data_IF_732229755541
#
_entry.id   IF_732229755541
#
_cell.length_a   1.000
_cell.length_b   1.000
_cell.length_c   1.000
_cell.angle_alpha   90.00
_cell.angle_beta   90.00
_cell.angle_gamma   90.00
#
_symmetry.space_group_name_H-M   'P 1'
#
loop_
_entity.id
_entity.type
_entity.pdbx_description
1 polymer ?
#
# COMPACT_ATOMS: atom_id res chain seq x y z
N UNK A 1 5.58 -16.37 -22.39
CA UNK A 1 4.56 -15.52 -22.06
C UNK A 1 3.73 -15.33 -24.12
N UNK A 2 2.62 -14.65 -23.86
CA UNK A 2 1.92 -14.74 -25.13
C UNK A 2 1.14 -13.33 -24.93
N UNK A 3 1.35 -12.56 -26.27
CA UNK A 3 0.72 -10.92 -25.68
C UNK A 3 -0.55 -10.72 -26.80
N UNK A 4 -1.46 -10.53 -26.67
CA UNK A 4 -2.33 -9.93 -27.30
C UNK A 4 -2.59 -8.52 -27.33
N UNK A 5 -2.66 -7.94 -28.53
CA UNK A 5 -2.96 -6.51 -28.57
C UNK A 5 -4.22 -6.73 -29.16
N UNK A 6 -5.63 -5.46 -28.63
CA UNK A 6 -6.65 -5.12 -29.39
C UNK A 6 -6.93 -4.16 -29.99
N UNK A 7 -7.11 -3.80 -30.86
CA UNK A 7 -7.29 -2.16 -31.46
C UNK A 7 -8.92 -1.62 -30.78
N UNK A 8 -9.06 -0.08 -30.74
CA UNK A 8 -10.46 0.16 -30.81
C UNK A 8 -11.70 -0.30 -31.31
N UNK A 9 -11.22 -1.09 -32.60
CA UNK A 9 -12.29 -1.91 -33.65
C UNK A 9 -12.33 -3.22 -33.83
N UNK A 10 -12.07 -3.33 -32.19
CA UNK A 10 -12.18 -5.03 -31.56
C UNK A 10 -10.69 -6.01 -32.65
N UNK A 11 -10.17 -5.86 -33.32
CA UNK A 11 -9.72 -6.30 -34.22
C UNK A 11 -7.71 -6.66 -33.30
N UNK A 12 -7.81 -8.03 -32.95
CA UNK A 12 -7.09 -8.65 -32.31
C UNK A 12 -5.07 -8.72 -33.23
N UNK A 13 -4.51 -8.84 -32.16
CA UNK A 13 -3.09 -9.05 -32.94
C UNK A 13 -2.44 -9.58 -31.94
N UNK A 14 -2.00 -10.83 -32.27
CA UNK A 14 -0.82 -11.67 -31.74
C UNK A 14 0.29 -11.12 -31.97
N UNK A 15 1.01 -9.97 -30.56
CA UNK A 15 2.48 -9.77 -30.92
C UNK A 15 3.27 -10.54 -30.95
N UNK A 16 3.01 -11.92 -30.06
CA UNK A 16 4.20 -12.71 -29.04
C UNK A 16 5.32 -12.97 -30.28
N UNK A 17 5.96 -13.15 -30.71
CA UNK A 17 6.82 -13.70 -31.90
C UNK A 17 7.75 -12.12 -32.15
N UNK A 18 6.81 -10.96 -32.09
CA UNK A 18 7.81 -10.19 -32.65
C UNK A 18 8.00 -8.63 -31.30
N UNK A 19 7.93 -9.32 -29.67
CA UNK A 19 8.06 -8.56 -28.37
C UNK A 19 9.52 -8.91 -28.26
N UNK A 20 10.27 -7.86 -27.57
CA UNK A 20 11.48 -8.34 -27.60
C UNK A 20 11.11 -8.85 -26.33
N UNK A 21 12.54 -9.65 -25.30
CA UNK A 21 12.88 -10.24 -24.04
C UNK A 21 12.84 -9.45 -22.76
N UNK A 22 12.10 -8.57 -23.06
CA UNK A 22 12.37 -7.42 -21.48
C UNK A 22 10.74 -6.71 -21.49
N UNK A 23 9.81 -7.91 -21.33
CA UNK A 23 8.73 -7.46 -20.67
C UNK A 23 8.76 -6.79 -19.17
N UNK A 24 8.34 -5.77 -18.55
CA UNK A 24 8.60 -5.30 -17.35
C UNK A 24 7.29 -5.32 -16.91
N UNK A 25 7.25 -5.85 -15.75
CA UNK A 25 5.64 -5.56 -15.09
C UNK A 25 5.87 -5.08 -14.02
N UNK A 26 5.31 -4.30 -13.30
CA UNK A 26 5.42 -3.30 -12.09
C UNK A 26 3.79 -2.98 -11.54
N UNK A 27 3.73 -3.62 -9.74
CA UNK A 27 2.95 -3.18 -9.31
C UNK A 27 3.29 -2.14 -7.96
N UNK A 28 2.72 -1.39 -6.79
CA UNK A 28 3.06 -1.59 -5.60
C UNK A 28 1.83 -0.99 -4.84
N UNK A 29 1.88 -1.31 -3.45
CA UNK A 29 0.58 -1.03 -2.82
C UNK A 29 0.60 0.28 -3.17
N UNK A 30 1.11 1.19 -2.92
CA UNK A 30 1.34 2.39 -2.84
C UNK A 30 0.90 3.19 -4.54
N UNK A 31 1.41 2.48 -5.53
CA UNK A 31 1.02 3.20 -6.82
C UNK A 31 -0.78 2.78 -7.14
N UNK A 32 -1.21 3.58 -7.70
CA UNK A 32 -2.75 3.58 -7.92
C UNK A 32 -3.10 2.11 -9.13
N UNK A 33 -1.86 2.31 -9.75
CA UNK A 33 -2.22 1.40 -11.42
C UNK A 33 -0.64 0.58 -11.21
N UNK A 34 -0.91 -0.89 -11.52
CA UNK A 34 0.12 -1.91 -12.08
C UNK A 34 0.55 -0.96 -13.43
N UNK A 35 1.35 -1.22 -14.02
CA UNK A 35 2.57 -0.83 -15.11
C UNK A 35 2.77 -2.13 -16.04
N UNK A 36 2.41 -2.38 -17.24
CA UNK A 36 3.29 -3.29 -18.32
C UNK A 36 4.05 -2.08 -19.42
N UNK A 37 4.93 -2.83 -19.61
CA UNK A 37 6.35 -2.14 -20.61
C UNK A 37 6.73 -3.52 -21.68
N UNK A 38 6.25 -3.21 -22.62
CA UNK A 38 7.16 -4.16 -23.65
C UNK A 38 8.05 -2.74 -24.87
N UNK A 39 8.21 -3.65 -25.67
CA UNK A 39 8.97 -3.36 -26.85
C UNK A 39 8.98 -3.88 -27.99
N UNK A 40 8.53 -3.61 -29.09
CA UNK A 40 8.87 -4.53 -30.39
C UNK A 40 9.98 -4.35 -31.10
N UNK A 41 10.50 -6.28 -31.57
CA UNK A 41 11.88 -5.83 -32.48
C UNK A 41 11.56 -5.86 -33.79
N UNK A 42 10.55 -4.62 -34.27
CA UNK A 42 10.25 -4.38 -35.12
C UNK A 42 10.82 -2.43 -35.52
N UNK A 43 11.43 -2.80 -36.67
CA UNK A 43 11.44 -1.05 -37.43
C UNK A 43 10.15 -0.31 -37.87
N UNK A 44 9.49 0.09 -37.12
CA UNK A 44 8.18 1.17 -37.68
C UNK A 44 9.06 2.12 -38.76
N UNK A 45 8.67 1.96 -40.05
CA UNK A 45 9.02 2.87 -40.89
C UNK A 45 7.55 3.35 -41.70
N UNK A 46 7.73 4.12 -42.13
CA UNK A 46 6.34 4.87 -42.68
C UNK A 46 5.62 3.66 -44.47
N UNK A 47 7.12 3.70 -44.77
CA UNK A 47 7.04 3.12 -46.13
C UNK A 47 7.03 1.17 -45.80
N UNK A 48 6.82 0.79 -44.75
CA UNK A 48 7.02 -0.81 -45.51
C UNK A 48 5.38 -1.12 -45.50
N UNK A 49 5.69 -1.86 -46.26
CA UNK A 49 4.82 -2.86 -47.19
C UNK A 49 3.82 -3.34 -46.02
N UNK A 50 3.97 -3.99 -45.10
CA UNK A 50 3.38 -4.24 -43.81
C UNK A 50 3.20 -4.15 -42.68
N UNK A 51 2.12 -3.37 -42.00
CA UNK A 51 2.30 -3.57 -40.48
C UNK A 51 1.45 -4.61 -39.57
N UNK A 52 2.37 -5.06 -38.76
CA UNK A 52 2.12 -6.14 -37.86
C UNK A 52 0.86 -5.71 -36.83
N UNK A 53 0.57 -3.97 -36.58
CA UNK A 53 -0.27 -3.71 -36.32
C UNK A 53 -0.45 -2.29 -36.59
N UNK A 54 -1.55 -1.44 -36.81
CA UNK A 54 -1.91 -0.17 -37.07
C UNK A 54 -1.51 0.52 -35.32
N UNK A 55 -0.71 1.29 -35.51
CA UNK A 55 -0.41 2.66 -34.52
C UNK A 55 -0.95 3.93 -34.86
N UNK A 56 -2.06 4.08 -35.62
CA UNK A 56 -2.20 5.01 -35.53
C UNK A 56 -3.98 5.71 -35.03
N UNK A 57 -4.14 4.33 -34.21
CA UNK A 57 -5.59 4.40 -34.08
C UNK A 57 -5.89 4.88 -32.63
N UNK A 58 -4.78 4.82 -31.38
CA UNK A 58 -4.35 5.10 -30.87
C UNK A 58 -5.54 4.06 -29.42
N UNK A 59 -4.86 4.25 -28.32
CA UNK A 59 -6.28 3.74 -27.05
C UNK A 59 -6.06 1.99 -27.69
N UNK A 60 -5.21 0.88 -27.60
CA UNK A 60 -5.40 -0.51 -27.52
C UNK A 60 -5.52 -0.81 -26.20
N UNK A 61 -6.11 -2.23 -26.00
CA UNK A 61 -5.61 -2.76 -24.88
C UNK A 61 -5.05 -4.29 -24.80
N UNK A 62 -4.62 -4.97 -24.00
CA UNK A 62 -3.51 -5.47 -23.96
C UNK A 62 -3.78 -6.86 -22.68
N UNK A 63 -3.51 -8.07 -23.30
CA UNK A 63 -3.62 -9.33 -22.90
C UNK A 63 -2.54 -9.90 -22.29
N UNK A 64 -1.70 -10.31 -21.56
CA UNK A 64 -0.49 -11.50 -20.80
C UNK A 64 -0.84 -12.11 -20.71
N UNK A 65 -0.63 -13.17 -21.29
CA UNK A 65 -0.51 -14.46 -20.82
C UNK A 65 0.23 -15.59 -21.09
N UNK A 66 0.51 -16.07 -19.34
CA UNK A 66 2.03 -17.29 -19.01
C UNK A 66 2.04 -18.23 -20.21
N UNK A 67 2.77 -19.16 -20.02
CA UNK A 67 3.34 -20.73 -20.64
C UNK A 67 1.93 -21.30 -20.65
N UNK A 68 0.74 -21.40 -19.76
CA UNK A 68 0.00 -22.28 -19.24
C UNK A 68 -1.35 -21.75 -19.45
N UNK A 69 -1.08 -20.46 -20.46
CA UNK A 69 -2.59 -19.73 -20.57
C UNK A 69 -3.29 -19.18 -19.40
N UNK A 70 -2.65 -18.51 -18.18
CA UNK A 70 -3.41 -18.14 -17.16
C UNK A 70 -2.53 -16.46 -17.37
N UNK A 71 -4.22 -15.80 -17.28
CA UNK A 71 -4.03 -14.25 -17.78
C UNK A 71 -3.16 -13.47 -16.48
N UNK A 72 -1.90 -13.35 -17.05
CA UNK A 72 -1.27 -12.12 -16.18
C UNK A 72 -1.26 -10.86 -15.82
N UNK A 73 -1.85 -10.31 -16.88
CA UNK A 73 -2.44 -8.65 -16.74
C UNK A 73 -3.04 -8.33 -18.46
N UNK A 74 -3.63 -7.63 -17.87
CA UNK A 74 -4.84 -6.92 -18.77
C UNK A 74 -4.74 -5.12 -18.87
N UNK A 75 -5.08 -4.66 -19.54
CA UNK A 75 -4.51 -3.33 -19.35
C UNK A 75 -4.90 -2.54 -20.45
N UNK A 76 -4.94 -1.21 -20.96
CA UNK A 76 -5.27 -0.23 -21.82
C UNK A 76 -3.66 -0.01 -22.06
N UNK A 77 -3.01 0.45 -23.54
CA UNK A 77 -1.81 0.92 -23.98
C UNK A 77 -2.31 2.56 -23.92
N UNK A 78 -2.35 3.54 -23.39
CA UNK A 78 -2.46 4.97 -23.63
C UNK A 78 -1.28 5.62 -24.14
N UNK A 79 -0.11 4.98 -24.23
CA UNK A 79 0.72 5.46 -24.77
C UNK A 79 1.81 4.53 -25.47
N UNK A 80 2.14 4.94 -26.98
CA UNK A 80 3.11 4.11 -27.56
C UNK A 80 3.55 5.14 -27.93
N UNK A 81 5.46 4.98 -27.86
CA UNK A 81 6.58 5.69 -27.99
C UNK A 81 7.21 5.07 -28.98
N UNK A 82 7.15 5.46 -30.49
CA UNK A 82 7.97 4.98 -31.42
C UNK A 82 8.94 5.85 -31.71
N UNK A 83 10.34 5.13 -31.15
CA UNK A 83 11.53 5.58 -31.68
C UNK A 83 12.01 5.09 -33.21
N UNK A 84 13.17 5.41 -33.85
CA UNK A 84 13.92 4.97 -34.90
C UNK A 84 14.15 3.41 -35.25
N UNK A 85 13.84 2.36 -33.90
CA UNK A 85 14.51 1.27 -33.99
C UNK A 85 13.03 0.28 -33.72
N UNK A 86 12.08 0.82 -32.68
CA UNK A 86 11.29 -0.13 -32.18
C UNK A 86 9.90 0.86 -31.60
N UNK A 87 8.77 0.30 -31.61
CA UNK A 87 7.76 0.72 -30.67
C UNK A 87 7.99 0.17 -29.74
N UNK A 88 7.75 1.20 -28.46
CA UNK A 88 7.60 0.60 -26.94
C UNK A 88 6.36 1.22 -26.52
N UNK A 89 5.67 0.19 -26.04
CA UNK A 89 4.52 0.15 -25.16
C UNK A 89 4.30 0.54 -24.45
N UNK A 90 3.50 1.41 -23.45
CA UNK A 90 3.01 1.60 -22.15
C UNK A 90 1.56 0.97 -21.43
N UNK A 91 1.57 0.16 -20.77
CA UNK A 91 -0.01 -0.16 -20.66
C UNK A 91 0.26 0.34 -19.11
N UNK A 92 -1.19 0.05 -18.66
CA UNK A 92 -1.78 0.16 -17.39
C UNK A 92 -3.13 -0.67 -17.53
N UNK A 93 -3.00 -1.34 -15.94
CA UNK A 93 -4.45 -1.88 -15.34
C UNK A 93 -5.68 -0.64 -15.42
N UNK A 94 -7.07 -1.76 -15.40
CA UNK A 94 -7.89 -0.71 -15.61
C UNK A 94 -8.17 0.72 -14.62
N UNK A 95 -7.18 0.51 -13.26
CA UNK A 95 -6.98 1.50 -12.44
C UNK A 95 -6.69 2.54 -13.02
N UNK A 96 -6.09 2.57 -14.29
CA UNK A 96 -5.86 3.73 -14.97
C UNK A 96 -7.00 4.90 -15.15
N UNK A 97 -8.13 3.93 -14.89
CA UNK A 97 -9.64 5.34 -15.31
C UNK A 97 -9.59 6.18 -13.68
N UNK A 98 -10.07 5.37 -12.45
CA UNK A 98 -10.15 5.56 -11.10
C UNK A 98 -8.84 6.79 -10.62
N UNK A 99 -7.91 6.83 -11.44
CA UNK A 99 -6.44 7.91 -11.43
C UNK A 99 -7.01 9.24 -11.69
N UNK A 100 -7.68 9.03 -12.78
CA UNK A 100 -7.72 10.03 -13.85
C UNK A 100 -9.41 10.44 -13.61
N UNK A 101 -10.70 10.02 -13.31
CA UNK A 101 -11.71 10.10 -12.93
C UNK A 101 -12.16 11.38 -11.61
N UNK A 102 -12.64 12.35 -11.47
CA UNK A 102 -12.60 12.82 -10.73
C UNK A 102 -14.28 13.94 -10.64
N UNK A 103 -14.57 13.98 -9.50
CA UNK A 103 -16.17 14.76 -9.11
C UNK A 103 -16.11 14.80 -7.78
N UNK A 104 -17.19 15.85 -7.57
CA UNK A 104 -17.70 15.91 -6.03
C UNK A 104 -18.17 14.68 -5.90
N UNK A 105 -17.59 14.18 -4.51
CA UNK A 105 -18.01 12.97 -3.52
C UNK A 105 -18.42 13.71 -2.26
N UNK A 106 -19.26 13.82 -1.66
CA UNK A 106 -19.77 13.96 -0.24
C UNK A 106 -20.16 12.52 0.42
N UNK A 107 -19.35 12.69 1.47
CA UNK A 107 -20.22 10.85 2.20
C UNK A 107 -20.76 11.66 3.71
N UNK A 108 -21.70 11.49 4.19
CA UNK A 108 -22.50 11.75 5.40
C UNK A 108 -22.33 10.87 6.74
N UNK A 109 -21.21 10.04 7.21
CA UNK A 109 -21.01 9.42 8.46
C UNK A 109 -21.63 7.95 7.30
N UNK A 110 -21.11 7.54 6.41
CA UNK A 110 -21.35 6.20 5.64
C UNK A 110 -19.78 5.10 6.07
N UNK A 111 -20.14 3.76 6.14
CA UNK A 111 -19.15 3.39 6.30
C UNK A 111 -18.63 2.99 4.90
N UNK A 112 -16.72 2.81 4.95
CA UNK A 112 -15.89 3.05 4.21
C UNK A 112 -16.37 2.30 2.81
N UNK A 113 -16.65 1.23 3.20
CA UNK A 113 -16.83 0.42 2.05
C UNK A 113 -18.12 0.53 0.79
N UNK A 114 -18.77 1.26 1.84
CA UNK A 114 -20.12 1.77 1.28
C UNK A 114 -20.04 3.02 0.51
N UNK A 115 -18.68 3.82 0.72
CA UNK A 115 -18.50 5.23 -0.01
C UNK A 115 -17.62 4.24 -1.03
N UNK A 116 -16.74 3.49 -0.79
CA UNK A 116 -16.03 2.92 -1.90
C UNK A 116 -17.04 2.13 -3.01
N UNK A 117 -17.74 1.28 -2.91
CA UNK A 117 -18.80 1.00 -3.80
C UNK A 117 -19.81 1.90 -4.15
N UNK A 118 -20.10 3.03 -3.16
CA UNK A 118 -21.32 3.99 -4.27
C UNK A 118 -20.00 4.89 -5.29
N UNK A 119 -18.71 4.93 -5.17
CA UNK A 119 -18.44 5.54 -5.74
C UNK A 119 -17.58 4.95 -7.47
N UNK A 120 -17.59 3.74 -7.55
CA UNK A 120 -17.51 2.74 -8.16
C UNK A 120 -18.05 2.84 -9.19
N UNK A 121 -19.42 2.66 -8.26
CA UNK A 121 -21.07 2.26 -9.11
C UNK A 121 -21.30 3.64 -10.21
N UNK A 122 -21.28 5.03 -9.64
CA UNK A 122 -21.70 5.97 -10.29
C UNK A 122 -21.02 5.70 -11.52
N UNK A 123 -20.01 5.47 -11.79
CA UNK A 123 -19.19 5.73 -12.62
C UNK A 123 -19.05 4.26 -13.92
N UNK A 124 -19.87 2.87 -13.44
CA UNK A 124 -19.92 1.78 -14.01
C UNK A 124 -18.71 0.86 -14.53
N UNK A 125 -18.02 1.06 -12.86
CA UNK A 125 -16.47 0.46 -13.02
C UNK A 125 -17.14 -0.62 -12.06
N UNK A 126 -16.52 -1.73 -12.96
CA UNK A 126 -16.62 -3.37 -12.23
C UNK A 126 -16.49 -3.37 -11.07
N UNK A 127 -16.82 -3.94 -9.84
CA UNK A 127 -16.28 -3.81 -8.89
C UNK A 127 -16.72 -5.47 -8.90
N UNK A 128 -15.64 -6.11 -7.67
CA UNK A 128 -14.76 -6.87 -7.13
C UNK A 128 -15.16 -7.50 -5.89
N UNK A 129 -14.47 -7.77 -5.27
CA UNK A 129 -14.50 -7.99 -3.48
C UNK A 129 -13.92 -6.43 -3.19
N UNK A 130 -15.36 -6.27 -2.40
CA UNK A 130 -15.31 -5.43 -1.58
C UNK A 130 -15.36 -5.79 0.34
N UNK A 131 -14.66 -6.02 0.88
CA UNK A 131 -14.80 -6.36 2.08
C UNK A 131 -15.37 -5.72 3.37
N UNK A 132 -16.27 -5.63 4.02
CA UNK A 132 -16.81 -4.73 5.06
C UNK A 132 -16.52 -4.23 5.64
N UNK A 133 -16.01 -2.51 5.97
CA UNK A 133 -15.37 -2.06 7.17
C UNK A 133 -16.21 -0.73 7.76
N UNK A 134 -16.73 -1.20 8.93
CA UNK A 134 -17.22 -0.66 9.77
C UNK A 134 -16.61 1.18 9.86
N UNK A 135 -15.63 1.56 9.53
CA UNK A 135 -14.93 2.32 9.66
C UNK A 135 -16.30 3.93 8.66
N UNK A 136 -16.15 4.91 9.48
CA UNK A 136 -17.35 5.74 8.61
C UNK A 136 -16.39 7.39 8.55
N UNK A 137 -17.13 7.78 7.37
CA UNK A 137 -16.34 8.84 6.56
C UNK A 137 -17.49 9.74 6.47
N UNK A 138 -16.85 10.79 6.78
CA UNK A 138 -17.92 12.26 6.91
C UNK A 138 -17.05 13.53 6.30
N UNK A 139 -16.91 13.15 5.16
CA UNK A 139 -16.08 14.25 4.24
C UNK A 139 -16.51 14.51 2.97
N UNK A 140 -15.84 15.80 2.91
CA UNK A 140 -16.39 16.70 1.65
C UNK A 140 -15.44 16.41 0.34
N UNK A 141 -14.99 15.77 -0.86
CA UNK A 141 -14.09 15.36 -1.45
C UNK A 141 -14.29 16.84 -3.13
N UNK A 142 -13.56 17.38 -3.06
CA UNK A 142 -13.42 18.56 -4.32
C UNK A 142 -12.36 18.52 -5.15
N UNK A 143 -11.90 17.96 -6.43
CA UNK A 143 -10.97 18.00 -7.32
C UNK A 143 -9.83 16.84 -7.01
N UNK A 144 -10.59 16.12 -6.67
CA UNK A 144 -9.67 14.57 -6.09
C UNK A 144 -10.04 13.46 -6.92
N UNK A 145 -9.56 12.67 -7.64
CA UNK A 145 -9.38 11.76 -8.37
C UNK A 145 -10.12 10.59 -7.26
N UNK A 146 -11.20 9.71 -7.86
CA UNK A 146 -10.91 8.71 -6.68
C UNK A 146 -10.51 7.74 -6.11
N UNK A 147 -8.98 7.51 -6.94
CA UNK A 147 -8.07 6.70 -5.89
C UNK A 147 -7.42 7.96 -4.91
N UNK A 148 -7.43 9.08 -5.18
CA UNK A 148 -6.93 9.88 -4.28
C UNK A 148 -7.85 9.94 -2.63
N UNK A 149 -9.34 9.91 -3.42
CA UNK A 149 -10.20 9.54 -2.11
C UNK A 149 -10.11 8.37 -1.57
N UNK A 150 -10.30 7.54 -2.09
CA UNK A 150 -9.52 5.92 -1.80
C UNK A 150 -8.28 5.73 -0.73
N UNK A 151 -7.46 6.46 -1.26
CA UNK A 151 -6.32 6.80 -0.47
C UNK A 151 -6.16 7.41 0.45
N UNK A 152 -6.94 8.33 0.82
CA UNK A 152 -7.43 9.21 1.96
C UNK A 152 -8.42 8.20 2.97
N UNK A 153 -9.42 7.74 2.48
CA UNK A 153 -9.95 7.11 2.95
C UNK A 153 -9.20 5.40 3.69
N UNK A 154 -8.42 4.73 2.96
CA UNK A 154 -7.44 3.86 3.48
C UNK A 154 -6.42 4.73 4.93
N UNK A 155 -5.92 5.81 4.77
CA UNK A 155 -5.63 6.52 5.92
C UNK A 155 -6.82 6.48 6.65
N UNK A 156 -7.77 6.94 7.12
CA UNK A 156 -8.73 7.41 8.09
C UNK A 156 -9.09 5.94 8.39
N UNK A 157 -9.40 4.83 8.08
CA UNK A 157 -9.50 3.48 8.17
C UNK A 157 -7.95 2.87 9.76
N UNK A 158 -6.85 3.15 8.69
CA UNK A 158 -5.75 3.18 9.73
C UNK A 158 -5.83 3.65 10.87
N UNK A 159 -5.85 5.25 10.67
CA UNK A 159 -5.78 6.28 12.09
C UNK A 159 -7.18 5.61 12.85
N UNK A 160 -8.31 5.37 12.42
CA UNK A 160 -9.70 4.78 13.40
C UNK A 160 -9.48 3.76 14.69
N UNK A 161 -9.01 2.84 13.03
CA UNK A 161 -8.81 0.83 13.70
C UNK A 161 -7.90 0.50 13.73
N UNK A 162 -6.84 0.76 13.46
CA UNK A 162 -5.45 0.52 13.09
C UNK A 162 -5.19 -0.70 11.88
N UNK A 163 -6.25 -0.72 11.55
CA UNK A 163 -6.53 -1.68 10.06
C UNK A 163 -5.57 -1.06 8.93
N UNK A 164 -4.95 -2.25 8.64
CA UNK A 164 -3.95 -2.24 7.27
C UNK A 164 -5.29 -2.30 6.26
N UNK A 165 -5.31 -1.15 4.77
CA UNK A 165 -6.36 -1.51 3.97
C UNK A 165 -5.66 -1.15 2.52
N UNK A 166 -5.93 -1.94 1.43
CA UNK A 166 -5.72 -1.75 0.47
C UNK A 166 -6.55 -2.01 -1.14
N UNK A 167 -6.34 -1.56 -2.31
CA UNK A 167 -6.98 -1.99 -3.57
C UNK A 167 -6.03 -2.84 -4.62
N UNK A 168 -7.03 -3.52 -5.08
CA UNK A 168 -6.09 -3.91 -6.26
C UNK A 168 -7.13 -4.24 -7.58
N UNK A 169 -6.58 -4.31 -8.65
CA UNK A 169 -7.31 -4.75 -9.90
C UNK A 169 -7.01 -6.56 -10.30
N UNK A 170 -8.12 -7.20 -10.56
CA UNK A 170 -8.00 -8.45 -10.65
C UNK A 170 -9.12 -8.78 -11.20
N UNK A 171 -9.10 -9.80 -12.22
CA UNK A 171 -10.64 -10.34 -13.23
C UNK A 171 -11.51 -9.19 -13.44
N UNK A 172 -10.62 -8.07 -14.40
CA UNK A 172 -11.09 -6.79 -14.69
C UNK A 172 -12.29 -6.30 -13.72
N UNK A 173 -11.99 -6.15 -12.78
CA UNK A 173 -12.73 -5.66 -11.66
C UNK A 173 -11.96 -5.32 -10.51
N UNK A 174 -12.11 -4.12 -9.44
CA UNK A 174 -11.90 -3.64 -8.45
C UNK A 174 -11.95 -3.88 -7.24
N UNK A 175 -11.25 -4.59 -6.54
CA UNK A 175 -11.28 -5.60 -5.31
C UNK A 175 -10.45 -3.78 -4.01
N UNK A 176 -11.46 -4.28 -2.75
CA UNK A 176 -10.65 -3.55 -1.49
C UNK A 176 -10.83 -4.63 -0.44
N UNK A 177 -9.74 -5.09 0.30
CA UNK A 177 -9.55 -5.72 0.93
C UNK A 177 -8.41 -5.60 2.05
N UNK A 178 -8.92 -6.32 3.43
CA UNK A 178 -7.79 -5.75 4.62
C UNK A 178 -6.76 -6.80 4.19
N UNK A 179 -5.58 -5.82 4.91
CA UNK A 179 -4.08 -6.07 4.40
C UNK A 179 -4.25 -6.99 5.78
N UNK A 180 -3.66 -8.03 5.79
CA UNK A 180 -2.94 -9.36 6.66
C UNK A 180 -1.86 -8.68 7.07
N UNK A 181 -1.45 -8.07 7.79
CA UNK A 181 -0.82 -7.30 8.00
C UNK A 181 0.37 -7.80 8.73
N UNK A 182 0.85 -9.34 9.26
CA UNK A 182 1.63 -10.30 9.59
C UNK A 182 2.78 -10.63 8.66
N UNK A 183 3.12 -9.81 8.41
CA UNK A 183 4.89 -10.52 8.07
C UNK A 183 5.53 -10.95 9.16
N UNK A 184 5.17 -10.95 10.18
CA UNK A 184 6.53 -11.46 11.24
C UNK A 184 4.80 -11.65 12.35
N UNK A 185 5.41 -12.99 13.66
CA UNK A 185 5.00 -13.45 14.23
C UNK A 185 5.03 -11.48 15.35
N UNK A 186 4.19 -11.75 16.29
CA UNK A 186 3.72 -10.48 16.77
C UNK A 186 5.06 -10.74 18.31
N UNK A 187 5.99 -9.50 18.06
CA UNK A 187 6.79 -9.25 18.72
C UNK A 187 8.42 -9.83 18.51
N UNK A 188 8.50 -10.36 17.46
CA UNK A 188 9.94 -11.44 16.36
C UNK A 188 10.12 -10.72 15.46
N UNK A 189 10.98 -10.75 15.33
CA UNK A 189 11.80 -10.01 13.47
C UNK A 189 12.05 -11.07 12.70
N UNK A 190 11.62 -12.52 13.38
CA UNK A 190 11.67 -13.65 12.12
C UNK A 190 10.10 -13.56 11.31
N UNK A 191 10.39 -13.12 9.96
CA UNK A 191 9.24 -13.29 9.32
C UNK A 191 8.68 -14.74 9.17
N UNK A 192 6.93 -14.89 8.73
CA UNK A 192 6.46 -15.97 8.67
C UNK A 192 7.80 -16.76 7.41
N UNK A 193 7.36 -18.19 8.03
CA UNK A 193 8.65 -19.33 7.30
C UNK A 193 6.94 -19.06 6.31
N UNK A 194 7.88 -18.94 4.87
CA UNK A 194 6.97 -18.90 3.35
C UNK A 194 7.35 -20.03 2.64
N UNK A 195 6.80 -21.47 3.20
CA UNK A 195 6.85 -22.61 2.23
C UNK A 195 6.29 -23.00 1.18
N UNK A 196 6.58 -23.53 -0.34
CA UNK A 196 6.36 -23.55 -1.59
C UNK A 196 5.74 -25.33 -1.24
N UNK A 197 4.77 -25.78 -1.72
CA UNK A 197 4.74 -26.95 -1.85
C UNK A 197 4.93 -27.27 -3.18
N UNK A 198 6.03 -28.52 -2.88
CA UNK A 198 6.33 -28.74 -5.06
C UNK A 198 6.42 -30.49 -4.24
N UNK A 199 5.23 -31.20 -5.19
CA UNK A 199 5.15 -32.62 -4.80
C UNK A 199 4.84 -33.24 -3.85
N UNK A 200 5.38 -33.65 -3.17
CA UNK A 200 5.15 -34.23 -1.28
C UNK A 200 6.48 -33.43 -0.43
N UNK A 201 6.98 -32.79 -0.86
CA UNK A 201 7.78 -31.77 -0.23
C UNK A 201 7.69 -29.90 -0.10
N UNK A 202 8.10 -29.60 1.00
CA UNK A 202 8.43 -28.31 0.96
C UNK A 202 9.83 -27.28 1.02
N UNK A 203 9.52 -26.56 -0.05
CA UNK A 203 11.15 -25.47 -0.13
C UNK A 203 11.19 -24.55 0.73
N UNK A 204 12.10 -23.79 1.32
CA UNK A 204 11.89 -22.65 2.04
C UNK A 204 12.14 -21.69 0.64
N UNK A 205 11.22 -20.61 0.49
CA UNK A 205 10.96 -19.45 -0.29
C UNK A 205 12.15 -18.67 -0.45
N UNK A 206 12.86 -18.61 0.84
CA UNK A 206 14.21 -17.65 0.78
C UNK A 206 15.27 -18.35 0.04
N UNK A 207 15.15 -19.67 0.35
CA UNK A 207 16.55 -20.20 -0.69
C UNK A 207 16.95 -20.04 -2.08
N UNK A 208 15.61 -18.84 -2.60
CA UNK A 208 16.19 -18.57 -4.48
C UNK A 208 15.90 -17.33 -4.06
N UNK A 209 16.57 -16.54 -2.99
CA UNK A 209 17.37 -15.37 -3.21
C UNK A 209 18.20 -14.96 -4.09
N UNK A 210 18.14 -14.49 -5.54
CA UNK A 210 19.28 -14.12 -5.91
C UNK A 210 20.20 -12.95 -5.50
N UNK A 211 19.50 -11.76 -5.65
CA UNK A 211 20.09 -10.41 -5.80
C UNK A 211 19.43 -9.85 -5.06
N UNK A 212 19.58 -9.95 -3.74
CA UNK A 212 18.99 -8.94 -2.53
C UNK A 212 19.56 -7.62 -2.43
N UNK A 213 18.67 -6.57 -2.59
CA UNK A 213 19.19 -5.27 -2.30
C UNK A 213 18.57 -4.47 -1.22
N UNK A 214 19.21 -3.76 -0.35
CA UNK A 214 18.63 -2.78 0.78
C UNK A 214 19.06 -1.58 0.29
N UNK A 215 18.46 -0.11 0.47
CA UNK A 215 18.68 1.05 0.64
C UNK A 215 18.51 1.83 1.99
N UNK A 216 19.12 2.80 2.37
CA UNK A 216 18.52 3.64 3.49
C UNK A 216 19.50 4.64 3.49
N UNK A 217 18.25 6.12 3.02
CA UNK A 217 18.07 7.35 2.66
C UNK A 217 18.01 8.25 4.02
N UNK A 218 18.73 9.21 3.87
CA UNK A 218 17.77 10.57 5.16
C UNK A 218 17.19 11.52 4.08
N UNK A 219 17.62 11.67 2.76
CA UNK A 219 17.13 12.57 1.97
C UNK A 219 16.14 13.65 1.97
N UNK A 220 15.05 12.71 2.38
CA UNK A 220 13.71 13.26 2.32
C UNK A 220 13.45 13.57 3.76
N UNK A 221 14.52 13.44 5.10
CA UNK A 221 14.16 13.76 6.59
C UNK A 221 14.04 15.12 7.15
N UNK A 222 13.10 15.49 7.59
CA UNK A 222 12.67 16.55 8.47
C UNK A 222 12.92 16.54 9.71
N UNK A 223 13.55 16.78 10.43
CA UNK A 223 14.26 16.82 11.87
C UNK A 223 13.76 18.33 12.39
N UNK A 224 13.06 19.20 11.69
CA UNK A 224 12.33 19.94 12.16
C UNK A 224 11.26 20.95 11.06
N UNK A 225 10.06 21.29 11.83
CA UNK A 225 8.80 21.44 11.51
C UNK A 225 8.38 22.88 11.96
N UNK A 226 7.64 23.69 11.11
CA UNK A 226 7.27 25.28 11.11
C UNK A 226 5.72 24.97 10.72
N UNK A 227 4.54 25.21 11.82
CA UNK A 227 3.61 25.49 11.26
C UNK A 227 3.25 27.26 11.03
N UNK A 228 2.93 27.15 9.89
CA UNK A 228 2.52 28.81 9.48
C UNK A 228 1.38 29.15 8.91
N UNK A 229 0.72 30.42 9.47
CA UNK A 229 -0.79 30.93 9.43
C UNK A 229 -0.90 31.61 8.78
N UNK A 230 -2.22 31.91 8.26
CA UNK A 230 -2.00 33.27 7.38
C UNK A 230 -2.55 32.86 5.52
N UNK A 231 -2.51 34.08 5.00
CA UNK A 231 -2.91 34.27 4.02
C UNK A 231 -1.68 34.38 3.40
N UNK A 232 -1.80 34.28 1.52
CA UNK A 232 -0.50 33.98 0.63
C UNK A 232 0.07 35.24 0.57
N UNK A 233 -0.25 36.63 0.99
CA UNK A 233 0.21 37.54 1.34
C UNK A 233 1.44 37.44 2.34
N UNK A 234 0.84 37.14 3.59
CA UNK A 234 1.44 37.28 5.18
C UNK A 234 1.31 36.06 5.76
N UNK A 235 2.40 35.21 5.93
CA UNK A 235 2.48 34.05 7.20
C UNK A 235 2.72 34.28 8.18
N UNK A 236 2.27 33.59 9.18
CA UNK A 236 2.40 34.04 11.02
C UNK A 236 3.53 32.37 11.18
N UNK A 237 4.50 32.73 11.81
CA UNK A 237 4.81 31.29 12.38
C UNK A 237 4.06 30.93 13.56
N UNK A 238 3.35 29.86 13.98
CA UNK A 238 2.42 29.14 14.91
C UNK A 238 2.63 28.50 15.96
N UNK A 239 3.62 27.38 15.19
CA UNK A 239 4.31 26.72 15.85
C UNK A 239 5.64 25.89 15.38
N UNK A 240 6.69 25.31 16.31
CA UNK A 240 7.96 24.64 16.13
C UNK A 240 8.20 23.42 16.62
N UNK A 241 7.91 22.06 16.01
CA UNK A 241 8.41 21.09 16.19
C UNK A 241 10.42 20.87 15.76
N UNK A 242 10.96 20.40 17.05
CA UNK A 242 12.61 19.72 16.68
C UNK A 242 12.84 18.89 17.19
N UNK A 243 13.45 18.00 16.81
CA UNK A 243 14.31 16.78 17.13
C UNK A 243 15.59 17.32 17.17
N UNK A 244 16.29 17.63 18.41
CA UNK A 244 17.11 18.35 18.45
C UNK A 244 18.37 17.26 18.51
N UNK A 245 18.03 15.61 18.63
CA UNK A 245 19.04 14.65 18.79
C UNK A 245 19.34 14.77 17.18
N UNK A 246 18.13 13.99 16.41
CA UNK A 246 18.41 14.13 14.83
C UNK A 246 19.57 15.68 13.72
N UNK A 247 18.83 16.85 14.45
CA UNK A 247 19.89 17.80 14.01
C UNK A 247 21.14 17.97 14.68
N UNK A 248 21.70 17.35 15.69
CA UNK A 248 23.03 17.46 16.10
C UNK A 248 23.46 16.20 14.89
N UNK A 249 22.93 15.12 14.51
CA UNK A 249 23.58 14.20 13.87
C UNK A 249 23.74 14.36 12.52
N UNK A 250 22.54 15.30 12.33
CA UNK A 250 22.31 15.19 10.53
C UNK A 250 22.45 16.49 10.39
N UNK A 251 22.51 17.72 11.05
CA UNK A 251 21.75 18.95 10.33
C UNK A 251 20.64 19.38 10.66
N UNK A 252 20.56 20.61 10.26
CA UNK A 252 18.80 21.19 10.54
C UNK A 252 18.53 21.01 9.19
N UNK A 253 17.05 19.94 9.01
CA UNK A 253 16.03 19.80 8.33
C UNK A 253 15.51 20.15 8.18
N UNK A 254 15.03 21.15 7.92
CA UNK A 254 13.33 22.27 8.03
C UNK A 254 12.62 22.58 7.52
N UNK A 255 11.31 22.10 7.46
CA UNK A 255 10.24 22.45 6.71
C UNK A 255 9.25 22.65 6.99
N UNK A 256 8.31 23.60 6.32
CA UNK A 256 6.96 24.22 6.68
C UNK A 256 5.82 24.34 6.05
N UNK A 257 4.67 23.33 7.37
CA UNK A 257 3.32 23.61 6.91
C UNK A 257 2.46 24.59 7.11
N UNK A 258 1.80 24.92 6.08
CA UNK A 258 0.61 25.51 6.42
C UNK A 258 -1.00 25.22 7.06
N UNK A 259 -1.06 25.89 8.10
CA UNK A 259 -2.36 24.75 8.75
C UNK A 259 -3.29 25.13 8.02
N UNK A 260 -3.93 23.83 7.96
CA UNK A 260 -5.69 23.76 7.05
C UNK A 260 -6.83 24.30 7.85
N UNK A 261 -7.83 25.06 7.83
CA UNK A 261 -8.72 25.76 8.19
C UNK A 261 -9.52 24.78 8.71
N UNK A 262 -9.60 23.38 8.40
CA UNK A 262 -10.58 22.59 8.57
C UNK A 262 -10.41 21.81 9.85
N UNK A 263 -10.90 21.65 10.90
CA UNK A 263 -11.05 20.74 12.24
C UNK A 263 -10.07 21.10 13.38
N UNK A 264 -10.30 22.02 14.41
CA UNK A 264 -9.55 22.54 15.60
C UNK A 264 -9.75 21.45 16.59
N UNK A 265 -10.52 19.84 15.90
CA UNK A 265 -10.54 18.93 17.33
C UNK A 265 -10.45 18.10 17.60
N UNK A 266 -9.37 17.53 15.94
CA UNK A 266 -8.87 16.25 16.22
C UNK A 266 -7.08 16.32 16.60
N UNK A 267 -6.55 17.32 16.44
CA UNK A 267 -4.72 17.55 16.94
C UNK A 267 -4.63 17.92 18.23
N UNK A 268 -5.99 18.30 19.19
CA UNK A 268 -5.48 18.57 20.78
C UNK A 268 -5.22 17.23 21.15
N UNK A 269 -5.55 15.61 20.78
CA UNK A 269 -5.93 14.49 21.92
C UNK A 269 -4.26 13.82 21.95
N UNK A 270 -3.89 13.33 20.67
CA UNK A 270 -2.63 12.82 20.50
C UNK A 270 -1.28 13.13 20.98
N UNK A 271 -0.83 14.02 20.62
CA UNK A 271 0.58 14.67 20.86
C UNK A 271 0.86 14.54 23.04
N UNK A 272 0.12 14.22 23.75
CA UNK A 272 0.35 14.30 24.85
C UNK A 272 0.57 13.28 25.77
N UNK A 273 0.47 12.67 25.30
CA UNK A 273 0.46 11.10 25.67
C UNK A 273 1.64 9.59 25.15
N UNK A 274 2.61 9.90 24.17
CA UNK A 274 3.56 9.35 23.92
C UNK A 274 5.18 9.80 24.15
N UNK A 275 5.16 10.22 25.40
CA UNK A 275 6.67 10.57 26.17
C UNK A 275 6.58 10.29 27.99
N UNK A 276 6.75 9.12 27.84
CA UNK A 276 6.91 8.58 29.13
C UNK A 276 6.97 6.69 28.70
N UNK A 277 8.24 6.67 29.51
CA UNK A 277 8.38 4.80 29.15
C UNK A 277 9.26 4.52 27.92
N UNK A 278 10.26 4.32 27.49
CA UNK A 278 11.44 3.05 27.55
C UNK A 278 12.69 3.23 27.39
N UNK A 279 13.61 3.77 28.70
CA UNK A 279 14.88 3.19 29.28
C UNK A 279 14.66 3.53 30.64
N UNK A 280 15.16 2.00 30.82
CA UNK A 280 15.96 1.45 31.58
C UNK A 280 16.55 0.49 31.38
N UNK A 281 17.99 0.75 31.30
CA UNK A 281 19.09 -0.02 31.52
C UNK A 281 19.00 -1.30 32.52
N UNK A 282 19.61 -2.50 31.77
CA UNK A 282 19.99 -3.65 32.68
C UNK A 282 21.04 -2.96 33.15
N UNK A 283 21.14 -2.92 34.94
CA UNK A 283 22.74 -3.35 35.98
C UNK A 283 22.11 -4.08 36.96
N UNK A 284 23.00 -5.31 36.37
CA UNK A 284 22.94 -6.19 37.37
C UNK A 284 23.59 -5.43 38.74
N UNK A 285 23.03 -5.64 40.39
CA UNK A 285 23.93 -5.68 41.62
C UNK A 285 22.95 -6.49 42.53
N UNK A 286 23.73 -7.95 42.81
CA UNK A 286 22.66 -8.71 43.65
C UNK A 286 23.85 -9.10 44.58
N UNK A 287 24.50 -8.62 45.91
CA UNK A 287 24.87 -8.95 47.02
C UNK A 287 23.76 -8.83 48.49
N UNK A 288 23.70 -9.83 48.92
CA UNK A 288 23.36 -10.37 50.63
C UNK A 288 22.41 -9.75 51.01
N UNK A 289 21.08 -10.93 51.40
CA UNK A 289 21.36 -11.69 53.03
C UNK A 289 20.44 -11.03 53.46
N UNK A 290 19.78 -12.39 54.46
CA UNK A 290 19.29 -12.81 55.16
C UNK A 290 17.91 -11.82 56.05
N UNK A 291 16.90 -12.99 56.31
CA UNK A 291 16.01 -13.53 56.84
C UNK A 291 15.21 -12.60 57.69
N UNK A 292 13.51 -13.45 57.51
CA UNK A 292 12.79 -14.12 58.42
C UNK A 292 11.61 -14.62 58.49
N UNK A 293 11.75 -15.87 59.04
CA UNK A 293 10.45 -17.54 58.35
C UNK A 293 9.53 -17.01 59.47
N UNK A 294 8.56 -17.32 60.01
CA UNK A 294 7.12 -17.51 60.27
C UNK A 294 6.04 -16.80 60.46
N UNK A 295 5.12 -16.76 60.05
CA UNK A 295 4.08 -17.52 60.68
C UNK A 295 2.95 -18.19 60.31
N UNK A 296 2.48 -19.63 60.26
CA UNK A 296 1.19 -20.30 59.61
C UNK A 296 0.47 -20.16 60.88
N UNK A 297 -1.41 -19.58 60.11
CA UNK A 297 -2.20 -19.66 60.52
C UNK A 297 -2.87 -20.80 61.68
N UNK A 298 -3.85 -19.98 62.67
CA UNK A 298 -4.48 -20.33 63.76
C UNK A 298 -6.20 -20.96 63.15
N UNK A 299 -6.74 -22.34 62.67
CA UNK A 299 -7.98 -23.27 63.83
C UNK A 299 -8.95 -22.51 63.20
N UNK A 300 -9.81 -23.49 62.37
CA UNK A 300 -11.14 -24.00 62.56
C UNK A 300 -11.86 -25.07 62.81
N UNK A 301 -12.12 -26.04 63.67
CA UNK A 301 -13.06 -26.74 63.82
C UNK A 301 -13.46 -28.02 62.47
N UNK A 302 -13.60 -29.41 62.43
CA UNK A 302 -13.78 -30.24 63.66
C UNK A 302 -14.43 -31.52 62.78
N UNK A 303 -14.22 -32.77 63.79
CA UNK A 303 -15.12 -34.37 62.93
C UNK A 303 -13.62 -35.35 62.50
N UNK A 304 -13.99 -36.27 62.91
CA UNK A 304 -13.87 -37.65 63.83
C UNK A 304 -14.38 -38.25 62.93
N UNK A 305 -14.10 -39.47 62.01
CA UNK A 305 -14.44 -40.84 61.77
C UNK A 305 -13.08 -42.03 61.70
N UNK A 306 -12.88 -42.50 62.13
CA UNK A 306 -12.95 -43.96 62.30
C UNK A 306 -12.40 -44.82 60.86
N UNK A 307 -11.61 -45.81 60.38
CA UNK A 307 -11.06 -46.64 61.21
C UNK A 307 -10.57 -47.98 60.67
N UNK A 308 -9.53 -48.55 61.56
CA UNK A 308 -9.08 -49.86 60.97
C UNK A 308 -8.05 -50.33 59.70
N UNK A 309 -7.23 -50.82 59.90
CA UNK A 309 -6.50 -52.19 58.97
C UNK A 309 -5.70 -51.18 58.12
#
# INVERSE_FOLDING_TARGET
MKIIVTDPNSKRYDLTSIVKDNIQLSSSIDNITAQMEFELAYNYREDMPYHTIDLDEGAYFVELYDNMETLIFQGIIPKISVNSKAPKFTAYDPAFYISRISEIFQFDNLEADKCIKKMLNEFDMPVGTIEPCSVKIDEYYYKESIADIIKKIIETIKEDSEENWYFYFADNAFHFVKRNSDKYLDGKIQPKEYKISIGDGFVNIFNFIKDPNYSVSFENMRNSVIVVDGDDEKMNKVDTARDEENIKKYGLLQYMVKQEKNNQDKSAKKGRGKTKSNKTDKKEDKKNNKKAEKTRVKTSKRNKARGKK
#
